data_IF_922827899671
#
_entry.id   IF_922827899671
#
_cell.length_a   1.000
_cell.length_b   1.000
_cell.length_c   1.000
_cell.angle_alpha   90.00
_cell.angle_beta   90.00
_cell.angle_gamma   90.00
#
_symmetry.space_group_name_H-M   'P 1'
#
loop_
_entity.id
_entity.type
_entity.pdbx_description
1 polymer ?
#
# COMPACT_ATOMS: atom_id res chain seq x y z
N UNK A 1 14.56 48.35 -33.39
CA UNK A 1 13.51 47.57 -32.53
C UNK A 1 13.92 45.99 -32.18
N UNK A 2 14.13 45.69 -31.33
CA UNK A 2 14.49 44.35 -30.91
C UNK A 2 12.93 43.62 -30.84
N UNK A 3 12.96 42.70 -31.41
CA UNK A 3 12.02 41.62 -31.63
C UNK A 3 12.13 40.29 -30.66
N UNK A 4 12.96 40.50 -30.07
CA UNK A 4 13.47 39.25 -29.24
C UNK A 4 12.75 38.96 -27.62
N UNK A 5 12.97 40.54 -26.86
CA UNK A 5 12.06 40.69 -25.75
C UNK A 5 10.21 40.61 -25.99
N UNK A 6 9.77 40.84 -26.80
CA UNK A 6 8.50 40.41 -27.14
C UNK A 6 8.55 39.20 -27.32
N UNK A 7 8.96 37.86 -27.51
CA UNK A 7 8.87 37.04 -27.82
C UNK A 7 8.99 35.90 -26.50
N UNK A 8 10.19 36.01 -25.60
CA UNK A 8 10.98 35.36 -24.46
C UNK A 8 9.52 35.90 -23.50
N UNK A 9 8.66 36.80 -23.72
CA UNK A 9 7.71 36.81 -21.97
C UNK A 9 6.53 35.46 -21.92
N UNK A 10 6.30 35.52 -23.42
CA UNK A 10 4.53 34.68 -23.29
C UNK A 10 5.20 32.84 -23.17
N UNK A 11 6.70 32.87 -23.52
CA UNK A 11 7.13 31.19 -23.48
C UNK A 11 7.40 31.14 -21.80
N UNK A 12 8.55 32.43 -21.37
CA UNK A 12 8.72 31.93 -20.01
C UNK A 12 7.33 32.04 -18.98
N UNK A 13 5.93 32.64 -19.09
CA UNK A 13 5.38 32.20 -18.21
C UNK A 13 4.29 31.32 -18.48
N UNK A 14 4.68 30.70 -19.51
CA UNK A 14 3.87 28.97 -19.73
C UNK A 14 4.74 28.02 -19.35
N UNK A 15 5.68 28.25 -19.33
CA UNK A 15 6.77 27.11 -18.56
C UNK A 15 7.02 27.60 -17.10
N UNK A 16 6.85 28.81 -16.81
CA UNK A 16 6.22 28.81 -15.32
C UNK A 16 5.30 28.09 -14.48
N UNK A 17 4.33 28.63 -15.64
CA UNK A 17 3.11 27.93 -15.27
C UNK A 17 2.75 26.41 -15.06
N UNK A 18 3.35 25.90 -16.24
CA UNK A 18 3.63 24.68 -16.64
C UNK A 18 3.80 23.97 -14.90
N UNK A 19 5.20 24.21 -15.10
CA UNK A 19 5.98 24.05 -13.88
C UNK A 19 5.78 24.41 -12.29
N UNK A 20 4.80 25.25 -12.62
CA UNK A 20 3.89 25.08 -11.00
C UNK A 20 2.75 24.56 -11.12
N UNK A 21 2.07 24.55 -12.25
CA UNK A 21 1.31 22.63 -12.12
C UNK A 21 1.58 21.48 -11.51
N UNK A 22 2.94 21.37 -12.12
CA UNK A 22 3.40 20.16 -12.07
C UNK A 22 3.92 19.83 -10.60
N UNK A 23 3.69 20.86 -9.81
CA UNK A 23 4.31 20.62 -8.44
C UNK A 23 2.89 20.32 -7.58
N UNK A 24 1.98 20.56 -7.87
CA UNK A 24 0.73 19.90 -7.19
C UNK A 24 0.45 18.30 -7.28
N UNK A 25 0.72 18.11 -8.66
CA UNK A 25 0.59 16.05 -8.77
C UNK A 25 1.95 15.69 -7.44
N UNK A 26 3.03 15.87 -7.02
CA UNK A 26 3.53 15.40 -6.45
C UNK A 26 3.17 15.24 -4.95
N UNK A 27 2.52 15.89 -4.35
CA UNK A 27 1.84 16.64 -3.09
C UNK A 27 1.01 15.57 -2.30
N UNK A 28 1.37 14.20 -2.37
CA UNK A 28 0.40 13.14 -1.78
C UNK A 28 0.88 13.25 -0.26
N UNK A 29 -0.54 13.05 0.51
CA UNK A 29 -0.62 13.52 1.94
C UNK A 29 0.26 11.97 2.23
N UNK A 30 1.55 12.05 2.51
CA UNK A 30 2.06 11.08 3.76
C UNK A 30 1.24 11.13 4.92
N UNK A 31 0.86 10.07 5.85
CA UNK A 31 0.25 9.97 7.38
C UNK A 31 1.55 9.94 7.69
N UNK A 32 1.71 10.50 9.06
CA UNK A 32 2.81 9.86 10.17
C UNK A 32 2.15 8.46 10.83
N UNK A 33 2.86 7.79 10.22
CA UNK A 33 3.01 6.54 10.83
C UNK A 33 2.70 5.98 12.75
N UNK A 34 3.11 6.75 13.31
CA UNK A 34 3.33 6.99 14.66
C UNK A 34 1.85 6.58 14.90
N UNK A 35 0.78 7.24 14.11
CA UNK A 35 -0.76 7.28 14.32
C UNK A 35 -1.07 5.69 14.47
N UNK A 36 -0.35 4.67 13.89
CA UNK A 36 -0.77 3.37 13.70
C UNK A 36 0.44 2.56 14.72
N UNK A 37 1.19 3.26 15.32
CA UNK A 37 1.75 2.41 16.24
C UNK A 37 1.38 1.35 17.36
N UNK A 38 0.05 1.72 17.32
CA UNK A 38 -1.02 1.64 18.79
C UNK A 38 -1.59 0.69 18.20
N UNK A 39 -1.75 0.03 17.13
CA UNK A 39 -2.49 -0.73 16.88
C UNK A 39 -2.23 -2.45 16.24
N UNK A 40 -2.55 -3.11 16.91
CA UNK A 40 -2.54 -4.54 17.26
C UNK A 40 -3.51 -5.41 16.34
N UNK A 41 -2.70 -6.10 15.44
CA UNK A 41 -3.11 -7.05 14.52
C UNK A 41 -3.87 -8.14 16.10
N UNK A 42 -5.08 -9.20 15.66
CA UNK A 42 -6.03 -9.89 16.17
C UNK A 42 -6.32 -10.80 15.34
N UNK A 43 -6.94 -11.88 16.00
CA UNK A 43 -7.97 -12.82 14.75
C UNK A 43 -9.05 -12.04 15.42
N UNK A 44 -10.11 -12.02 15.00
CA UNK A 44 -11.82 -12.11 15.13
C UNK A 44 -12.56 -13.39 15.39
N UNK A 45 -11.81 -14.24 14.80
CA UNK A 45 -12.65 -15.25 15.19
C UNK A 45 -13.22 -15.88 13.80
N UNK A 46 -13.90 -17.28 13.67
CA UNK A 46 -13.23 -18.19 14.32
C UNK A 46 -12.28 -18.74 14.20
N UNK A 47 -11.23 -19.60 14.75
CA UNK A 47 -10.00 -20.10 14.44
C UNK A 47 -10.26 -20.62 13.84
N UNK A 48 -10.93 -21.84 13.33
CA UNK A 48 -11.07 -22.59 12.23
C UNK A 48 -12.18 -23.13 11.85
N UNK A 49 -12.04 -22.94 10.11
CA UNK A 49 -13.24 -22.64 9.19
C UNK A 49 -12.60 -22.67 8.25
N UNK A 50 -13.91 -22.94 7.00
CA UNK A 50 -13.98 -22.65 5.69
C UNK A 50 -13.26 -24.23 5.09
N UNK A 51 -12.54 -24.40 3.75
CA UNK A 51 -12.73 -25.55 3.35
C UNK A 51 -10.92 -26.03 3.38
N UNK A 52 -10.87 -27.68 3.58
CA UNK A 52 -9.36 -28.02 4.08
C UNK A 52 -9.05 -29.13 3.00
N UNK A 53 -7.92 -29.14 2.17
CA UNK A 53 -7.65 -29.84 1.21
C UNK A 53 -6.35 -30.63 1.61
N UNK A 54 -6.32 -30.56 2.96
CA UNK A 54 -5.00 -31.89 3.50
C UNK A 54 -5.11 -31.78 5.00
N UNK A 55 -5.21 -32.79 5.43
CA UNK A 55 -4.34 -32.88 6.90
C UNK A 55 -3.57 -34.16 7.51
N UNK A 56 -2.58 -33.63 8.68
CA UNK A 56 -2.01 -34.49 8.93
C UNK A 56 -1.70 -35.02 10.30
N UNK A 57 -1.31 -35.78 11.12
CA UNK A 57 -0.71 -36.00 12.59
C UNK A 57 0.57 -36.42 12.74
N UNK A 58 1.11 -36.52 14.24
CA UNK A 58 2.41 -36.34 14.44
C UNK A 58 2.11 -38.22 14.97
N UNK A 59 3.40 -38.60 14.63
CA UNK A 59 3.51 -39.87 15.12
C UNK A 59 3.89 -39.80 16.71
N UNK A 60 3.18 -40.69 17.44
CA UNK A 60 3.57 -40.17 18.90
C UNK A 60 2.93 -39.41 19.57
N UNK A 61 2.31 -38.55 18.94
CA UNK A 61 1.82 -37.53 19.66
C UNK A 61 0.52 -37.24 19.26
N UNK A 62 -0.74 -37.51 19.97
CA UNK A 62 -2.25 -37.99 19.60
C UNK A 62 -2.99 -36.64 19.30
N UNK A 63 -2.23 -35.80 20.08
CA UNK A 63 -3.09 -34.60 20.08
C UNK A 63 -2.77 -33.31 19.42
N UNK A 64 -1.71 -33.32 18.12
CA UNK A 64 -1.27 -33.21 17.66
C UNK A 64 -1.71 -33.24 16.60
N UNK A 65 -2.02 -32.15 15.61
CA UNK A 65 -2.72 -32.38 13.88
C UNK A 65 -2.06 -30.78 13.35
N UNK A 66 -1.95 -30.84 12.04
CA UNK A 66 -2.02 -29.70 10.91
C UNK A 66 -3.04 -29.58 10.02
N UNK A 67 -3.28 -29.07 9.68
CA UNK A 67 -4.36 -28.74 8.55
C UNK A 67 -4.03 -28.12 7.51
N UNK A 68 -4.59 -28.04 6.14
CA UNK A 68 -3.82 -27.17 5.15
C UNK A 68 -5.44 -26.21 4.98
N UNK A 69 -5.59 -25.14 5.06
CA UNK A 69 -6.82 -24.16 4.75
C UNK A 69 -6.78 -23.82 2.83
N UNK A 70 -7.55 -23.48 2.53
CA UNK A 70 -7.60 -22.84 1.20
C UNK A 70 -7.80 -21.44 1.17
N UNK A 71 -6.53 -20.66 1.03
CA UNK A 71 -6.08 -19.48 1.14
C UNK A 71 -6.23 -18.82 2.58
N UNK A 72 -5.88 -19.88 3.56
CA UNK A 72 -5.50 -19.93 4.71
C UNK A 72 -4.33 -20.57 5.44
N UNK A 73 -3.50 -20.97 4.28
CA UNK A 73 -2.21 -21.46 4.70
C UNK A 73 -2.21 -22.97 5.41
N UNK A 74 -1.51 -23.17 6.15
CA UNK A 74 -0.94 -24.48 7.23
C UNK A 74 -0.60 -24.22 8.74
#
# INVERSE_FOLDING_TARGET
MDQNCKRVGPIAWVLLLTFLCGQVALAANKYDDTLFKGMKWRSIGPYRGGRVLAVTGVPGDPYTFYFGGVAGGV
#
